data_IF_187826447409
#
_entry.id   IF_187826447409
#
_cell.length_a   1.000
_cell.length_b   1.000
_cell.length_c   1.000
_cell.angle_alpha   90.00
_cell.angle_beta   90.00
_cell.angle_gamma   90.00
#
_symmetry.space_group_name_H-M   'P 1'
#
loop_
_entity.id
_entity.type
_entity.pdbx_description
1 polymer ?
#
# COMPACT_ATOMS: atom_id res chain seq x y z
N UNK A 1 -4.40 0.67 -35.44
CA UNK A 1 -4.96 1.70 -34.67
C UNK A 1 -5.30 0.49 -33.08
N UNK A 2 -5.84 -0.42 -33.15
CA UNK A 2 -6.39 -1.14 -31.69
C UNK A 2 -5.16 -1.41 -31.27
N UNK A 3 -3.95 -1.82 -31.73
CA UNK A 3 -3.15 -2.88 -31.43
C UNK A 3 -2.08 -1.59 -30.14
N UNK A 4 -1.97 -0.43 -31.33
CA UNK A 4 -1.19 0.97 -30.74
C UNK A 4 -1.81 1.33 -29.62
N UNK A 5 -2.73 1.28 -29.56
CA UNK A 5 -3.61 1.86 -28.24
C UNK A 5 -3.85 1.02 -27.39
N UNK A 6 -4.17 -0.50 -27.44
CA UNK A 6 -3.54 -1.19 -25.78
C UNK A 6 -1.90 -1.04 -25.40
N UNK A 7 -1.28 -0.65 -26.76
CA UNK A 7 0.42 -0.46 -26.46
C UNK A 7 0.38 0.56 -25.68
N UNK A 8 0.38 1.37 -26.12
CA UNK A 8 0.51 2.96 -25.45
C UNK A 8 -0.52 3.23 -24.63
N UNK A 9 -1.83 2.61 -23.73
CA UNK A 9 -2.36 3.11 -22.91
C UNK A 9 -1.81 3.07 -21.77
N UNK A 10 -2.14 4.12 -21.31
CA UNK A 10 -1.93 3.97 -19.41
C UNK A 10 -2.64 3.32 -18.70
N UNK A 11 -3.68 3.12 -18.61
CA UNK A 11 -4.89 2.42 -18.29
C UNK A 11 -4.84 0.95 -18.46
N UNK A 12 -4.47 0.63 -19.95
CA UNK A 12 -3.82 -0.64 -19.94
C UNK A 12 -2.69 -1.21 -19.11
N UNK A 13 -1.56 -0.28 -19.09
CA UNK A 13 -0.22 -0.47 -18.22
C UNK A 13 -0.52 -0.82 -16.44
N UNK A 14 -1.73 0.74 -16.51
CA UNK A 14 -2.04 0.16 -14.72
C UNK A 14 -2.80 -1.19 -14.38
N UNK A 15 -3.51 -1.45 -15.75
CA UNK A 15 -4.66 -2.84 -15.17
C UNK A 15 -3.54 -3.97 -14.73
N UNK A 16 -2.96 -4.00 -16.23
CA UNK A 16 -1.60 -5.01 -15.94
C UNK A 16 -0.96 -5.45 -14.92
N UNK A 17 -0.46 -3.79 -14.15
CA UNK A 17 0.27 -3.54 -12.80
C UNK A 17 -0.19 -3.90 -11.70
N UNK A 18 -1.79 -4.15 -11.58
CA UNK A 18 -2.72 -4.53 -10.46
C UNK A 18 -3.38 -5.51 -10.50
N UNK A 19 -2.85 -6.18 -11.54
CA UNK A 19 -2.78 -7.72 -12.02
C UNK A 19 -1.95 -8.41 -11.63
N UNK A 20 -0.82 -8.02 -11.71
CA UNK A 20 1.04 -8.14 -10.73
C UNK A 20 0.98 -7.98 -9.67
N UNK A 21 0.17 -6.86 -8.91
CA UNK A 21 0.10 -6.87 -7.55
C UNK A 21 -0.68 -8.10 -6.67
N UNK A 22 -2.02 -8.50 -7.71
CA UNK A 22 -2.95 -9.25 -6.97
C UNK A 22 -1.80 -10.76 -7.17
N UNK A 23 -1.73 -10.80 -7.96
CA UNK A 23 -0.76 -12.10 -8.10
C UNK A 23 0.72 -11.71 -6.77
N UNK A 24 1.19 -11.24 -6.62
CA UNK A 24 1.71 -11.04 -5.62
C UNK A 24 1.38 -10.79 -4.47
N UNK A 25 0.14 -10.77 -3.71
CA UNK A 25 -0.68 -10.48 -2.73
C UNK A 25 -1.24 -12.36 -2.38
N UNK A 26 -1.63 -12.96 -3.62
CA UNK A 26 -1.95 -14.37 -3.64
C UNK A 26 -0.74 -14.95 -3.17
N UNK A 27 1.10 -15.20 -3.42
CA UNK A 27 1.69 -15.65 -2.87
C UNK A 27 2.29 -15.52 -1.57
N UNK A 28 1.97 -13.84 -1.11
CA UNK A 28 1.80 -13.60 0.20
C UNK A 28 1.18 -14.01 1.41
N UNK A 29 0.02 -14.46 0.74
CA UNK A 29 -1.21 -15.03 1.51
C UNK A 29 -0.84 -17.11 1.84
N UNK A 30 -0.20 -17.18 0.69
CA UNK A 30 0.92 -18.29 0.13
C UNK A 30 1.65 -18.96 1.20
N UNK A 31 2.74 -17.63 1.78
CA UNK A 31 3.64 -17.72 2.72
C UNK A 31 3.42 -18.14 4.31
N UNK A 32 1.66 -17.38 4.05
CA UNK A 32 1.65 -17.79 5.88
C UNK A 32 1.29 -19.11 6.03
N UNK A 33 1.79 -20.48 4.73
CA UNK A 33 1.82 -21.87 5.25
C UNK A 33 3.01 -22.15 5.79
N UNK A 34 4.14 -21.50 5.84
CA UNK A 34 5.79 -21.66 6.01
C UNK A 34 5.76 -20.94 7.97
N UNK A 35 7.00 -21.19 8.08
CA UNK A 35 7.60 -20.43 9.44
C UNK A 35 8.10 -19.29 9.15
N UNK A 36 7.28 -18.34 9.96
CA UNK A 36 7.55 -16.41 10.32
C UNK A 36 8.54 -16.42 11.04
N UNK A 37 9.77 -16.20 10.24
CA UNK A 37 10.97 -16.10 10.67
C UNK A 37 11.31 -14.73 11.35
N UNK A 38 11.51 -14.06 12.73
CA UNK A 38 11.76 -12.11 12.78
C UNK A 38 12.75 -12.34 13.96
N UNK A 39 13.62 -11.21 13.27
CA UNK A 39 14.84 -10.75 14.10
C UNK A 39 14.63 -9.65 14.73
N UNK A 40 14.60 -9.42 16.13
CA UNK A 40 14.62 -8.09 16.82
C UNK A 40 15.67 -8.02 17.20
N UNK A 41 16.35 -6.60 17.47
CA UNK A 41 16.90 -5.96 18.54
C UNK A 41 17.19 -4.59 19.10
N UNK A 42 17.22 -4.23 20.03
CA UNK A 42 16.97 -3.18 20.79
C UNK A 42 18.43 -2.64 21.67
N UNK A 43 18.52 -1.41 21.86
CA UNK A 43 19.72 -0.79 22.41
C UNK A 43 19.25 -0.08 23.47
N UNK A 44 19.31 -0.12 24.93
CA UNK A 44 19.24 1.37 25.57
C UNK A 44 20.06 1.57 26.08
N UNK A 45 20.13 3.13 25.83
CA UNK A 45 21.29 3.79 26.81
C UNK A 45 20.82 4.26 27.86
N UNK A 46 21.67 4.43 29.47
CA UNK A 46 20.98 5.26 30.40
C UNK A 46 22.34 5.75 31.17
N UNK A 47 21.87 6.63 31.54
CA UNK A 47 23.21 7.60 31.98
C UNK A 47 22.99 7.31 34.17
N UNK A 48 21.94 6.49 33.98
CA UNK A 48 21.12 6.22 35.63
C UNK A 48 22.12 5.63 36.28
N UNK A 49 22.44 6.12 37.32
CA UNK A 49 23.40 5.85 38.71
C UNK A 49 22.15 5.32 39.88
N UNK A 50 22.64 4.66 40.32
CA UNK A 50 22.13 4.45 41.80
C UNK A 50 22.55 3.85 42.47
N UNK A 51 22.74 4.06 44.04
CA UNK A 51 23.25 3.65 45.48
C UNK A 51 22.30 3.60 45.96
N UNK A 52 22.21 2.12 46.90
CA UNK A 52 21.60 1.82 47.89
C UNK A 52 22.72 1.84 49.48
N UNK A 53 22.03 2.09 50.23
CA UNK A 53 22.95 2.27 51.47
C UNK A 53 22.45 1.96 52.43
N UNK A 54 23.00 0.42 53.16
CA UNK A 54 22.13 0.05 54.45
C UNK A 54 23.11 0.37 55.10
N UNK A 55 22.50 1.32 56.12
CA UNK A 55 23.52 1.83 57.23
C UNK A 55 23.66 1.06 58.44
N UNK A 56 25.10 0.84 58.46
CA UNK A 56 25.53 0.03 59.46
C UNK A 56 25.25 0.23 60.93
N UNK A 57 25.43 -0.64 61.88
CA UNK A 57 24.45 -0.58 63.55
C UNK A 57 25.13 -1.57 64.21
N UNK A 58 24.52 -1.48 65.69
CA UNK A 58 24.46 -2.51 66.67
C UNK A 58 23.11 -2.95 66.09
N UNK A 59 22.95 -4.10 66.33
CA UNK A 59 21.94 -4.99 65.97
C UNK A 59 21.64 -5.48 67.56
N UNK A 60 20.08 -5.50 68.41
CA UNK A 60 20.20 -6.49 69.78
C UNK A 60 20.49 -8.44 69.62
N UNK A 61 21.16 -8.78 70.01
CA UNK A 61 21.46 -10.30 69.78
C UNK A 61 20.15 -10.78 71.02
N UNK A 62 19.87 -12.30 70.33
CA UNK A 62 18.68 -13.22 71.23
C UNK A 62 19.65 -14.07 71.44
N UNK A 63 19.47 -14.85 72.30
CA UNK A 63 19.66 -15.92 73.07
C UNK A 63 18.39 -17.07 73.45
N UNK A 64 17.93 -18.35 72.41
CA UNK A 64 17.30 -19.19 73.03
C UNK A 64 16.95 -19.69 74.48
N UNK A 65 15.78 -19.66 74.86
CA UNK A 65 15.89 -20.13 76.57
C UNK A 65 15.57 -21.85 76.01
N UNK A 66 15.72 -22.46 77.40
CA UNK A 66 15.20 -23.77 76.97
C UNK A 66 13.88 -24.46 76.55
N UNK A 67 12.90 -23.61 76.08
CA UNK A 67 12.00 -23.45 75.73
C UNK A 67 11.70 -23.55 74.72
N UNK A 68 12.97 -23.00 73.73
CA UNK A 68 13.12 -22.34 72.48
C UNK A 68 12.53 -20.83 71.74
N UNK A 69 12.39 -20.39 73.12
CA UNK A 69 12.26 -18.66 73.03
C UNK A 69 13.57 -18.11 72.75
N UNK A 70 12.87 -17.01 71.74
CA UNK A 70 14.31 -16.26 71.70
C UNK A 70 14.01 -14.76 72.78
N UNK A 71 14.91 -14.52 73.62
CA UNK A 71 15.10 -13.64 74.65
C UNK A 71 15.98 -12.53 74.51
N UNK A 72 16.18 -11.71 74.49
CA UNK A 72 16.97 -10.69 74.16
C UNK A 72 17.72 -10.79 75.15
N UNK A 73 19.28 -10.70 74.85
CA UNK A 73 20.57 -10.53 75.82
C UNK A 73 21.40 -9.19 75.65
N UNK A 74 21.26 -9.05 76.45
CA UNK A 74 22.35 -7.32 76.35
C UNK A 74 23.71 -7.58 75.50
N UNK A 75 23.69 -7.80 75.04
CA UNK A 75 24.56 -8.16 73.46
C UNK A 75 24.58 -7.61 72.31
N UNK A 76 25.50 -7.18 71.61
CA UNK A 76 25.06 -6.12 70.45
C UNK A 76 25.76 -6.96 69.14
N UNK A 77 25.29 -7.08 68.54
CA UNK A 77 26.21 -7.73 66.97
C UNK A 77 26.57 -6.59 66.05
N UNK A 78 27.71 -6.27 65.97
CA UNK A 78 27.78 -5.15 64.85
C UNK A 78 27.42 -5.40 63.29
N UNK A 79 26.72 -4.96 63.10
CA UNK A 79 26.31 -5.09 61.40
C UNK A 79 27.07 -4.28 60.77
N UNK A 80 27.92 -4.31 59.75
CA UNK A 80 28.70 -3.33 58.97
C UNK A 80 27.80 -2.94 57.63
N UNK A 81 27.43 -1.93 57.67
CA UNK A 81 26.68 -0.93 56.55
C UNK A 81 27.34 -1.92 55.32
N UNK A 82 26.46 -1.50 53.85
CA UNK A 82 26.35 -2.10 53.22
C UNK A 82 26.38 -1.29 51.87
N UNK A 83 26.77 -0.29 51.27
CA UNK A 83 27.12 0.30 50.01
C UNK A 83 26.96 -0.91 48.93
N UNK A 84 25.55 -0.52 47.93
CA UNK A 84 25.54 -1.20 46.83
C UNK A 84 25.33 0.11 45.71
N UNK A 85 26.65 0.01 45.05
CA UNK A 85 25.89 1.09 44.01
C UNK A 85 25.35 0.41 42.66
N UNK A 86 25.00 1.11 42.17
CA UNK A 86 24.97 0.04 40.44
C UNK A 86 24.50 1.60 39.46
N UNK A 87 25.05 0.92 38.39
CA UNK A 87 25.29 1.65 37.39
C UNK A 87 25.13 1.10 35.95
N UNK A 88 23.83 1.56 35.44
CA UNK A 88 23.33 1.07 34.12
C UNK A 88 23.68 1.85 32.88
N UNK A 89 24.48 1.34 32.19
CA UNK A 89 24.97 2.05 31.08
C UNK A 89 24.59 1.92 29.47
N UNK A 90 24.73 0.91 28.71
CA UNK A 90 24.11 0.41 28.17
C UNK A 90 23.95 -1.35 27.57
N UNK A 91 22.57 -1.74 27.17
CA UNK A 91 22.50 -2.53 27.50
C UNK A 91 21.69 -3.22 25.73
N UNK A 92 22.24 -3.75 25.35
CA UNK A 92 21.83 -4.34 24.12
C UNK A 92 21.37 -5.84 24.14
N UNK A 93 19.64 -5.58 23.44
CA UNK A 93 19.18 -7.12 23.73
C UNK A 93 18.87 -7.50 22.29
N UNK A 94 19.04 -8.82 21.59
CA UNK A 94 18.81 -9.25 20.59
C UNK A 94 17.87 -10.75 20.42
N UNK A 95 17.12 -10.74 19.86
CA UNK A 95 16.51 -12.31 19.30
C UNK A 95 15.64 -12.87 18.37
N UNK A 96 15.53 -13.88 18.41
CA UNK A 96 15.48 -14.93 16.98
C UNK A 96 13.83 -14.98 17.50
N UNK A 97 12.79 -14.89 16.88
CA UNK A 97 11.66 -15.79 16.70
C UNK A 97 11.44 -16.36 15.90
N UNK A 98 10.64 -17.88 15.94
CA UNK A 98 9.96 -18.54 14.55
C UNK A 98 8.87 -18.90 15.29
N UNK A 99 8.11 -18.57 14.34
CA UNK A 99 6.37 -18.61 14.40
C UNK A 99 5.90 -19.70 13.44
N UNK A 100 5.24 -20.54 13.90
CA UNK A 100 4.41 -21.19 12.52
C UNK A 100 2.96 -21.69 13.07
N UNK A 101 2.41 -21.00 12.40
CA UNK A 101 0.72 -21.72 12.79
C UNK A 101 0.43 -23.40 12.45
N UNK A 102 0.07 -24.09 13.69
CA UNK A 102 -0.32 -25.53 13.26
C UNK A 102 -1.63 -26.02 12.73
N UNK A 103 -2.59 -24.84 13.34
CA UNK A 103 -3.66 -24.66 13.56
C UNK A 103 -4.92 -23.90 13.47
N UNK A 104 -5.48 -23.15 12.75
CA UNK A 104 -6.10 -21.44 12.89
C UNK A 104 -7.63 -22.07 12.51
N UNK A 105 -7.88 -22.79 12.81
CA UNK A 105 -9.49 -23.31 11.89
C UNK A 105 -9.94 -23.08 10.58
N UNK A 106 -8.99 -23.45 9.61
CA UNK A 106 -9.01 -23.30 7.88
C UNK A 106 -8.80 -21.56 7.52
N UNK A 107 -8.56 -20.75 8.80
CA UNK A 107 -8.28 -19.24 8.39
C UNK A 107 -7.39 -19.19 7.23
N UNK A 108 -6.31 -19.71 7.67
CA UNK A 108 -4.93 -19.20 6.62
C UNK A 108 -5.34 -20.03 4.94
N UNK A 109 -6.38 -21.12 4.91
CA UNK A 109 -6.60 -21.54 3.75
C UNK A 109 -8.39 -20.75 3.13
N UNK A 110 -8.62 -20.30 3.89
CA UNK A 110 -9.55 -19.19 3.44
C UNK A 110 -9.20 -17.89 3.14
N UNK A 111 -8.48 -17.60 3.40
CA UNK A 111 -7.64 -15.89 3.60
C UNK A 111 -6.81 -16.34 1.97
N UNK A 112 -6.04 -17.34 1.65
CA UNK A 112 -5.66 -18.15 0.54
C UNK A 112 -6.59 -18.46 -0.56
N UNK A 113 -7.39 -18.45 -0.54
CA UNK A 113 -8.62 -18.85 -0.95
C UNK A 113 -9.50 -17.36 -1.59
N UNK A 114 -9.36 -16.66 -1.23
CA UNK A 114 -9.94 -15.30 -1.31
C UNK A 114 -8.96 -14.30 -1.80
N UNK A 115 -7.55 -14.61 -1.58
CA UNK A 115 -6.51 -14.13 -2.23
C UNK A 115 -6.55 -14.36 -3.89
N UNK A 116 -6.75 -15.77 -3.88
CA UNK A 116 -6.97 -16.34 -5.15
C UNK A 116 -8.09 -15.35 -5.76
N UNK A 117 -9.03 -15.69 -5.71
CA UNK A 117 -10.19 -15.26 -6.19
C UNK A 117 -10.04 -13.73 -6.28
N UNK A 118 -9.22 -12.74 -5.68
CA UNK A 118 -9.02 -11.62 -5.99
C UNK A 118 -8.05 -11.54 -7.30
N UNK A 119 -6.95 -12.34 -7.23
CA UNK A 119 -6.34 -12.41 -8.43
C UNK A 119 -7.05 -12.64 -9.91
N UNK A 120 -7.74 -13.56 -9.52
CA UNK A 120 -8.41 -13.60 -10.75
C UNK A 120 -10.06 -12.42 -11.04
N UNK A 121 -10.29 -11.86 -9.84
CA UNK A 121 -11.47 -10.70 -10.29
C UNK A 121 -9.72 -9.42 -11.22
N UNK A 122 -9.00 -9.11 -10.64
CA UNK A 122 -8.25 -8.71 -11.46
C UNK A 122 -7.75 -8.77 -12.76
N UNK A 123 -7.61 -10.14 -13.19
CA UNK A 123 -7.40 -10.47 -14.29
C UNK A 123 -8.69 -10.28 -15.29
N UNK A 124 -9.47 -10.53 -15.12
CA UNK A 124 -11.35 -10.04 -15.51
C UNK A 124 -11.08 -8.50 -15.66
N UNK A 125 -10.84 -8.16 -14.58
CA UNK A 125 -10.89 -6.32 -14.54
C UNK A 125 -9.46 -5.71 -15.80
N UNK A 126 -8.31 -6.48 -15.69
CA UNK A 126 -7.86 -6.28 -17.20
C UNK A 126 -8.24 -6.33 -18.44
N UNK A 127 -8.79 -7.65 -18.83
CA UNK A 127 -9.52 -8.32 -20.05
C UNK A 127 -10.50 -6.83 -20.19
N UNK A 128 -11.59 -6.35 -19.42
CA UNK A 128 -12.62 -5.52 -19.17
C UNK A 128 -11.49 -4.22 -19.94
N UNK A 129 -11.15 -3.55 -19.27
CA UNK A 129 -10.09 -2.25 -19.54
C UNK A 129 -9.79 -2.41 -21.14
N UNK A 130 -9.12 -3.59 -21.55
CA UNK A 130 -8.54 -4.30 -23.06
C UNK A 130 -9.87 -3.72 -23.42
N UNK A 131 -10.70 -4.35 -23.35
CA UNK A 131 -12.25 -4.37 -24.43
C UNK A 131 -12.77 -2.81 -24.34
N UNK A 132 -12.51 -2.16 -23.34
CA UNK A 132 -13.05 -0.59 -23.02
C UNK A 132 -12.04 -0.12 -24.04
N UNK A 133 -10.64 -0.05 -24.48
CA UNK A 133 -9.96 0.82 -24.55
C UNK A 133 -10.25 0.91 -26.22
N UNK A 134 -10.15 -0.56 -26.20
CA UNK A 134 -10.56 -1.25 -27.94
C UNK A 134 -12.27 -0.56 -28.43
N UNK A 135 -12.97 -0.55 -27.59
CA UNK A 135 -14.35 0.08 -27.91
C UNK A 135 -14.44 1.80 -28.44
N UNK A 136 -13.26 2.42 -27.14
CA UNK A 136 -12.90 3.92 -27.71
C UNK A 136 -12.31 3.75 -28.61
N UNK A 137 -11.49 2.96 -28.96
CA UNK A 137 -10.56 3.69 -30.51
C UNK A 137 -11.48 3.10 -31.45
N UNK A 138 -12.14 2.36 -31.49
CA UNK A 138 -13.21 2.26 -33.06
C UNK A 138 -14.34 3.22 -32.66
N UNK A 139 -14.75 3.69 -31.75
CA UNK A 139 -15.38 4.78 -32.16
C UNK A 139 -15.39 5.92 -32.51
N UNK A 140 -13.42 6.28 -31.86
CA UNK A 140 -12.71 7.73 -32.29
C UNK A 140 -12.92 7.34 -33.93
N UNK A 141 -12.05 6.27 -34.28
CA UNK A 141 -11.92 6.20 -35.55
C UNK A 141 -12.90 6.19 -36.19
N UNK A 142 -14.22 5.93 -35.99
CA UNK A 142 -15.35 6.08 -36.52
C UNK A 142 -16.09 7.40 -36.62
N UNK A 143 -15.67 8.33 -35.31
CA UNK A 143 -15.59 9.53 -35.59
C UNK A 143 -14.11 10.51 -36.32
N UNK A 144 -13.22 10.45 -36.39
CA UNK A 144 -12.76 10.74 -37.77
C UNK A 144 -13.12 10.40 -38.98
N UNK A 145 -13.83 9.72 -39.62
CA UNK A 145 -14.47 8.81 -40.65
C UNK A 145 -15.50 10.01 -40.70
N UNK A 146 -16.53 9.90 -40.27
CA UNK A 146 -17.60 10.89 -40.52
C UNK A 146 -17.15 12.28 -40.44
N UNK A 147 -16.23 12.62 -39.49
CA UNK A 147 -15.84 14.09 -40.25
C UNK A 147 -14.91 14.28 -41.29
N UNK A 148 -14.01 13.55 -41.88
CA UNK A 148 -13.33 13.42 -43.15
C UNK A 148 -15.01 13.28 -44.38
N UNK A 149 -15.92 12.81 -44.04
CA UNK A 149 -16.37 12.61 -45.07
C UNK A 149 -18.00 14.01 -44.73
N UNK A 150 -18.00 14.52 -43.90
CA UNK A 150 -18.57 15.44 -43.25
C UNK A 150 -17.70 16.83 -44.36
N UNK A 151 -16.34 17.13 -44.25
CA UNK A 151 -15.64 17.93 -44.67
C UNK A 151 -15.45 17.91 -46.26
N UNK A 152 -15.78 16.73 -46.93
CA UNK A 152 -15.98 16.62 -48.62
C UNK A 152 -17.68 17.10 -48.87
N UNK A 153 -18.54 16.74 -47.94
CA UNK A 153 -19.88 17.40 -48.42
C UNK A 153 -19.88 18.81 -48.13
N UNK A 154 -18.82 19.39 -47.16
CA UNK A 154 -18.62 21.01 -46.91
C UNK A 154 -18.14 21.49 -48.15
N UNK A 155 -17.28 20.80 -48.53
CA UNK A 155 -16.37 21.59 -49.70
C UNK A 155 -17.29 21.19 -51.35
N UNK A 156 -18.00 20.08 -51.52
CA UNK A 156 -18.86 20.30 -52.64
C UNK A 156 -19.89 21.27 -52.19
N UNK A 157 -20.74 21.12 -51.02
CA UNK A 157 -21.96 22.51 -50.83
C UNK A 157 -20.97 23.72 -51.22
N UNK A 158 -19.91 23.96 -50.42
CA UNK A 158 -19.30 25.40 -50.89
C UNK A 158 -18.96 25.67 -52.71
N UNK A 159 -18.52 24.40 -53.16
CA UNK A 159 -18.70 24.94 -54.62
C UNK A 159 -19.60 25.30 -55.59
N UNK A 160 -20.92 24.08 -55.14
CA UNK A 160 -22.38 24.97 -55.67
C UNK A 160 -22.40 26.50 -55.05
N UNK A 161 -22.35 26.96 -53.95
CA UNK A 161 -22.48 28.15 -53.90
C UNK A 161 -21.71 29.26 -54.27
N UNK A 162 -20.65 28.68 -54.62
CA UNK A 162 -20.05 29.87 -55.54
C UNK A 162 -19.98 29.64 -57.19
N UNK A 163 -20.56 28.53 -57.46
CA UNK A 163 -21.24 28.48 -58.56
C UNK A 163 -22.60 29.19 -58.83
N UNK A 164 -23.42 29.16 -58.26
CA UNK A 164 -24.75 29.73 -57.56
C UNK A 164 -24.10 31.58 -57.91
N UNK A 165 -23.42 31.98 -56.44
CA UNK A 165 -23.00 33.20 -56.58
C UNK A 165 -22.61 34.18 -57.98
N UNK A 166 -21.87 32.98 -58.48
CA UNK A 166 -21.16 33.35 -60.24
C UNK A 166 -22.34 34.05 -61.23
N UNK A 167 -23.37 32.88 -60.80
CA UNK A 167 -24.82 32.88 -61.82
C UNK A 167 -25.83 34.27 -61.57
N UNK A 168 -25.49 34.22 -60.21
CA UNK A 168 -26.48 35.45 -59.46
C UNK A 168 -25.73 36.36 -60.33
N UNK A 169 -24.82 36.97 -59.48
CA UNK A 169 -23.63 38.27 -59.99
C UNK A 169 -24.01 38.41 -61.75
N UNK A 170 -23.81 37.42 -62.39
CA UNK A 170 -24.04 37.89 -64.08
C UNK A 170 -25.66 37.96 -64.34
N UNK A 171 -26.27 37.64 -63.61
CA UNK A 171 -27.63 37.43 -64.32
C UNK A 171 -27.96 39.32 -63.29
N UNK A 172 -27.62 39.63 -62.29
CA UNK A 172 -27.01 41.17 -61.93
C UNK A 172 -27.07 41.70 -63.00
N UNK A 173 -26.00 41.59 -63.36
CA UNK A 173 -25.26 42.36 -64.43
C UNK A 173 -25.39 42.71 -65.95
N UNK A 174 -26.67 41.49 -66.15
CA UNK A 174 -27.47 41.85 -67.19
C UNK A 174 -28.58 42.29 -67.04
N UNK A 175 -29.01 42.60 -65.91
CA UNK A 175 -30.54 43.58 -65.49
C UNK A 175 -31.89 42.73 -65.27
N UNK A 176 -31.19 41.98 -65.20
CA UNK A 176 -32.17 40.25 -64.99
C UNK A 176 -32.56 39.94 -63.70
N UNK A 177 -31.94 40.54 -62.49
CA UNK A 177 -32.37 40.57 -60.93
C UNK A 177 -31.87 41.54 -60.23
N UNK A 178 -32.77 42.22 -59.63
CA UNK A 178 -32.39 43.16 -58.87
C UNK A 178 -31.26 42.98 -57.29
N UNK A 179 -30.60 44.32 -57.10
CA UNK A 179 -30.10 44.25 -55.96
C UNK A 179 -30.17 43.08 -54.87
N UNK A 180 -31.65 43.39 -54.35
CA UNK A 180 -32.02 43.11 -52.78
C UNK A 180 -32.15 41.25 -52.92
N UNK A 181 -32.43 40.51 -54.48
CA UNK A 181 -32.43 39.05 -54.68
C UNK A 181 -31.42 38.30 -54.50
#
# INVERSE_FOLDING_TARGET
CRAMALENNKQMAAAIKQTQAARYTEKSYWANFFPNFTASGSGLHSTMNGSFNIPGGNLPTFIPDATGQFLPNNGFAYFPGIDLNYKVRTIYMGGLQVEQPIFMGGKIKAAYKMATLGKQMAQLNENLTSTDIILETDQAYALMIKAQEMNKVAESYHAVLQELMKNVQSAYKHGLKSKND
#
